data_IF_393776784672
#
_entry.id   IF_393776784672
#
_cell.length_a   1.000
_cell.length_b   1.000
_cell.length_c   1.000
_cell.angle_alpha   90.00
_cell.angle_beta   90.00
_cell.angle_gamma   90.00
#
_symmetry.space_group_name_H-M   'P 1'
#
loop_
_entity.id
_entity.type
_entity.pdbx_description
1 polymer ?
#
# COMPACT_ATOMS: atom_id res chain seq x y z
N UNK A 1 -4.64 15.30 18.97
CA UNK A 1 -3.39 15.25 17.69
C UNK A 1 -2.68 14.03 17.08
N UNK A 2 -3.19 14.16 15.71
CA UNK A 2 -3.02 13.02 14.26
C UNK A 2 -1.60 13.23 14.37
N UNK A 3 -0.37 12.52 15.09
CA UNK A 3 0.82 12.31 14.38
C UNK A 3 0.98 11.71 12.72
N UNK A 4 1.78 12.23 12.34
CA UNK A 4 1.88 12.29 11.11
C UNK A 4 2.91 10.94 11.06
N UNK A 5 2.31 9.69 9.88
CA UNK A 5 3.19 8.45 9.89
C UNK A 5 4.53 8.85 9.40
N UNK A 6 5.99 8.77 9.82
CA UNK A 6 6.91 8.56 8.72
C UNK A 6 7.33 7.28 8.77
N UNK A 7 6.98 6.11 8.12
CA UNK A 7 7.72 5.11 8.14
C UNK A 7 8.22 4.58 7.13
N UNK A 8 8.14 4.79 5.93
CA UNK A 8 8.91 4.29 4.63
C UNK A 8 9.70 5.10 4.70
N UNK A 9 10.07 6.75 4.75
CA UNK A 9 11.30 7.27 4.15
C UNK A 9 10.98 8.33 2.78
N UNK A 10 10.05 7.65 2.24
CA UNK A 10 9.56 8.03 0.71
C UNK A 10 8.31 9.17 1.37
N UNK A 11 8.59 10.42 1.29
CA UNK A 11 8.08 11.36 1.45
C UNK A 11 6.31 11.11 0.55
N UNK A 12 5.99 10.75 -0.31
CA UNK A 12 4.90 10.65 -0.97
C UNK A 12 4.19 9.24 -0.36
N UNK A 13 5.22 8.09 -0.31
CA UNK A 13 4.44 7.07 0.24
C UNK A 13 3.85 7.53 1.95
N UNK A 14 4.74 7.92 2.64
CA UNK A 14 3.68 8.43 3.97
C UNK A 14 3.31 9.19 3.76
N UNK A 15 2.69 10.48 2.98
CA UNK A 15 2.17 11.17 2.41
C UNK A 15 0.29 10.19 1.98
N UNK A 16 0.58 9.15 1.63
CA UNK A 16 -0.67 8.24 1.30
C UNK A 16 -0.77 7.23 2.16
N UNK A 17 -0.36 7.06 3.46
CA UNK A 17 -0.45 6.20 4.48
C UNK A 17 -1.02 6.92 5.49
N UNK A 18 -0.85 8.13 5.56
CA UNK A 18 -1.56 9.55 6.36
C UNK A 18 -2.89 9.81 5.92
N UNK A 19 -3.09 9.85 4.57
CA UNK A 19 -4.53 10.01 4.24
C UNK A 19 -5.49 9.29 3.87
N UNK A 20 -5.17 7.64 3.48
CA UNK A 20 -5.54 6.63 2.85
C UNK A 20 -5.63 5.04 4.25
N UNK A 21 -6.93 5.34 4.78
CA UNK A 21 -6.77 4.20 5.51
C UNK A 21 -6.89 2.89 4.93
N UNK A 22 -7.02 2.45 3.66
CA UNK A 22 -6.98 1.09 2.65
C UNK A 22 -5.35 1.39 2.46
N UNK A 23 -4.58 1.92 2.38
CA UNK A 23 -2.82 2.02 2.10
C UNK A 23 -2.26 1.76 3.27
N UNK A 24 -2.77 1.92 4.76
CA UNK A 24 -2.41 1.49 6.10
C UNK A 24 -2.44 0.24 6.13
N UNK A 25 -3.94 -0.53 5.91
CA UNK A 25 -4.88 -1.60 5.74
C UNK A 25 -3.16 -2.46 5.17
N UNK A 26 -2.98 -2.24 4.14
CA UNK A 26 -2.35 -3.37 3.26
C UNK A 26 -0.78 -3.18 3.66
N UNK A 27 -0.58 -2.33 4.13
CA UNK A 27 1.30 -1.76 4.76
C UNK A 27 1.14 -2.87 6.03
N UNK A 28 0.38 -2.65 6.77
CA UNK A 28 0.17 -3.39 8.15
C UNK A 28 -0.08 -5.48 7.58
N UNK A 29 -0.53 -5.83 6.40
CA UNK A 29 -0.48 -7.16 5.88
C UNK A 29 0.38 -7.71 4.92
N UNK A 30 1.48 -6.38 4.63
CA UNK A 30 2.46 -6.79 4.16
C UNK A 30 3.59 -6.72 5.07
N UNK A 31 3.64 -6.40 6.18
CA UNK A 31 4.57 -6.59 7.26
C UNK A 31 4.88 -7.49 7.93
N UNK A 32 5.61 -8.61 7.15
CA UNK A 32 5.93 -10.46 7.40
C UNK A 32 6.93 -10.54 6.75
N UNK A 33 8.15 -10.97 8.24
CA UNK A 33 9.13 -11.19 7.78
C UNK A 33 10.08 -10.35 6.87
N UNK A 34 9.71 -8.79 6.89
CA UNK A 34 10.67 -8.07 6.11
C UNK A 34 10.41 -6.64 6.82
N UNK A 35 11.79 -5.64 6.45
CA UNK A 35 12.03 -4.20 7.07
C UNK A 35 10.40 -3.65 6.95
N UNK A 36 10.01 -3.17 8.14
CA UNK A 36 8.86 -1.87 7.96
C UNK A 36 8.55 -0.96 6.76
N UNK A 37 9.66 -0.26 6.66
CA UNK A 37 10.05 0.52 5.57
C UNK A 37 9.88 -0.23 4.67
N UNK A 38 9.97 -1.28 3.99
CA UNK A 38 9.98 -1.65 2.94
C UNK A 38 7.86 -2.68 2.67
N UNK A 39 7.84 -3.04 3.85
CA UNK A 39 6.44 -3.45 3.70
C UNK A 39 5.52 -2.30 3.83
N UNK A 40 5.53 -0.75 4.14
CA UNK A 40 4.87 -0.37 4.37
C UNK A 40 4.98 0.52 3.10
N UNK A 41 5.94 0.41 2.29
CA UNK A 41 6.15 0.76 0.65
C UNK A 41 5.02 -0.08 -0.27
N UNK A 42 5.15 -0.86 0.11
CA UNK A 42 3.70 -1.84 -0.99
C UNK A 42 2.42 -1.18 -1.85
N UNK A 43 1.67 -1.01 -0.43
CA UNK A 43 0.52 0.24 -1.06
C UNK A 43 0.84 1.35 -1.88
N UNK A 44 2.05 2.00 -2.18
CA UNK A 44 2.39 3.05 -2.94
C UNK A 44 2.97 2.57 -3.95
N UNK A 45 3.40 1.07 -3.70
CA UNK A 45 3.75 0.58 -5.37
C UNK A 45 2.77 -0.23 -5.91
N UNK A 46 1.81 -0.63 -5.59
CA UNK A 46 0.08 -1.02 -5.88
C UNK A 46 -0.56 0.22 -6.63
N UNK A 47 -1.04 1.31 -5.97
CA UNK A 47 -1.09 2.12 -6.41
C UNK A 47 -0.74 2.87 -7.66
N UNK A 48 0.78 3.01 -7.80
CA UNK A 48 1.43 3.31 -9.27
C UNK A 48 1.11 2.53 -9.71
N UNK A 49 0.22 1.11 -9.69
CA UNK A 49 0.37 -0.04 -11.19
C UNK A 49 -0.74 0.23 -11.41
N UNK A 50 -1.68 -0.01 -10.40
CA UNK A 50 -2.92 0.22 -10.73
C UNK A 50 -3.80 1.59 -10.97
N UNK A 51 -3.27 2.90 -10.59
CA UNK A 51 -3.55 3.99 -10.56
C UNK A 51 -4.45 4.58 -9.62
N UNK A 52 -4.91 3.51 -8.74
CA UNK A 52 -5.60 3.73 -7.54
C UNK A 52 -5.20 2.72 -6.29
N UNK A 53 -6.09 2.76 -5.07
CA UNK A 53 -6.09 1.71 -4.40
C UNK A 53 -7.33 1.95 -3.75
N UNK A 54 -8.52 1.98 -4.71
CA UNK A 54 -10.40 1.47 -4.13
C UNK A 54 -10.31 0.42 -4.10
N UNK A 55 -10.57 -0.34 -2.44
CA UNK A 55 -10.80 -1.58 -1.64
C UNK A 55 -11.83 -2.51 -3.03
N UNK A 56 -13.17 -1.40 -2.99
CA UNK A 56 -13.81 -2.17 -4.31
C UNK A 56 -13.73 -2.97 -4.84
N UNK A 57 -13.20 -1.60 -5.47
CA UNK A 57 -12.47 -2.24 -7.23
C UNK A 57 -11.09 -3.86 -6.89
N UNK A 58 -10.38 -3.34 -6.41
CA UNK A 58 -9.52 -4.66 -6.13
C UNK A 58 -10.12 -5.85 -5.50
N UNK A 59 -11.18 -6.05 -4.85
CA UNK A 59 -11.89 -6.67 -4.03
C UNK A 59 -12.58 -7.58 -5.74
N UNK A 60 -13.05 -7.00 -6.67
CA UNK A 60 -14.15 -6.96 -7.57
C UNK A 60 -12.63 -8.05 -8.98
N UNK A 61 -11.72 -7.65 -8.45
CA UNK A 61 -10.31 -7.83 -9.90
C UNK A 61 -10.87 -9.45 -9.82
N UNK A 62 -9.94 -10.16 -10.92
CA UNK A 62 -9.72 -11.49 -10.77
C UNK A 62 -8.30 -11.60 -10.10
N UNK A 63 -7.99 -12.57 -9.58
CA UNK A 63 -6.95 -13.14 -8.28
C UNK A 63 -5.79 -13.20 -8.70
N UNK A 64 -5.36 -13.54 -10.02
CA UNK A 64 -4.38 -13.85 -10.48
C UNK A 64 -4.04 -12.71 -11.33
N UNK A 65 -5.14 -12.21 -12.30
CA UNK A 65 -4.75 -10.60 -12.84
C UNK A 65 -3.74 -9.43 -11.57
N UNK A 66 -4.31 -9.39 -10.48
CA UNK A 66 -4.35 -8.79 -9.50
C UNK A 66 -3.12 -8.75 -8.61
N UNK A 67 -2.44 -10.54 -9.09
CA UNK A 67 -1.64 -11.21 -8.39
C UNK A 67 -0.05 -10.40 -9.20
N UNK A 68 -0.78 -10.52 -10.73
CA UNK A 68 0.65 -10.40 -12.02
C UNK A 68 0.74 -8.76 -11.23
N UNK A 69 0.07 -8.18 -11.26
CA UNK A 69 -0.07 -6.56 -10.86
C UNK A 69 0.72 -6.40 -10.31
N UNK A 70 0.53 -7.23 -8.84
CA UNK A 70 1.69 -7.17 -7.36
C UNK A 70 2.33 -7.75 -7.53
N UNK A 71 2.76 -8.59 -8.53
CA UNK A 71 4.40 -9.00 -8.58
C UNK A 71 5.40 -8.74 -9.54
N UNK A 72 5.12 -7.45 -10.43
CA UNK A 72 5.87 -6.67 -11.32
C UNK A 72 6.91 -6.20 -10.93
#
# INVERSE_FOLDING_TARGET
MTQELYITGIESADALLNRDGTALMIGMLLDQQVPMEWAFTGPYTIRKRLGHLDPKRIAAMNVDEFVAICSE
#
